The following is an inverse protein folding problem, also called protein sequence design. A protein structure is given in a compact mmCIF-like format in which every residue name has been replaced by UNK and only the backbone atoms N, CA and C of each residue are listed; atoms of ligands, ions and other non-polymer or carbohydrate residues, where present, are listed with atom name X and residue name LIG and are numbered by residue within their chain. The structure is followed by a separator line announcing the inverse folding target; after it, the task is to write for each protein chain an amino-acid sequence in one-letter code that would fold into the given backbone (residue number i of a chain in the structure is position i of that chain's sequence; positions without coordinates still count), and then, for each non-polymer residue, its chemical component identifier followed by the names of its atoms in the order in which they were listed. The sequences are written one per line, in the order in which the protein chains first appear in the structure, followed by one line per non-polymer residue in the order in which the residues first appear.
data_IF_416812560850
#
_entry.id   IF_416812560850
#
_cell.length_a   1.000
_cell.length_b   1.000
_cell.length_c   1.000
_cell.angle_alpha   90.00
_cell.angle_beta   90.00
_cell.angle_gamma   90.00
#
_symmetry.space_group_name_H-M   'P 1'
#
loop_
_entity.id
_entity.type
_entity.pdbx_description
1 polymer ?
#
# COMPACT_ATOMS: atom_id res chain seq x y z
N UNK A 1 6.95 5.03 13.61
CA UNK A 1 8.45 5.10 13.17
C UNK A 1 8.50 3.77 12.46
N UNK A 2 8.84 2.60 13.03
CA UNK A 2 9.18 1.02 13.25
C UNK A 2 7.88 0.45 11.79
N UNK A 3 6.87 1.00 12.45
CA UNK A 3 5.50 -0.09 11.44
C UNK A 3 5.98 0.88 9.99
N UNK A 4 6.36 1.84 9.59
CA UNK A 4 6.32 2.71 8.83
C UNK A 4 7.90 2.25 8.19
N UNK A 5 9.11 1.50 8.75
CA UNK A 5 10.17 1.04 8.13
C UNK A 5 9.57 -0.30 7.21
N UNK A 6 8.86 -1.04 8.01
CA UNK A 6 8.50 -2.12 8.18
C UNK A 6 7.40 -2.54 6.74
N UNK A 7 6.47 -1.75 6.32
CA UNK A 7 5.68 -1.24 5.41
C UNK A 7 6.53 -1.15 4.05
N UNK A 8 7.44 -0.09 4.14
CA UNK A 8 8.80 0.19 3.54
C UNK A 8 9.73 -1.09 2.95
N UNK A 9 10.06 -1.92 3.81
CA UNK A 9 11.16 -2.95 3.63
C UNK A 9 10.08 -4.24 3.09
N UNK A 10 8.70 -4.00 3.36
CA UNK A 10 7.59 -5.16 2.47
C UNK A 10 7.51 -5.01 1.27
N UNK A 11 7.26 -3.80 1.32
CA UNK A 11 7.42 -3.03 -0.37
C UNK A 11 7.90 -3.39 -1.35
N UNK A 12 9.42 -3.05 -0.76
CA UNK A 12 10.21 -3.09 -1.72
C UNK A 12 10.64 -4.31 -2.15
N UNK A 13 10.52 -5.34 -0.76
CA UNK A 13 10.70 -7.18 -1.03
C UNK A 13 9.55 -7.14 -2.19
N UNK A 14 8.72 -6.85 -1.70
CA UNK A 14 7.57 -7.49 -2.26
C UNK A 14 7.62 -7.33 -4.27
N UNK A 15 7.50 -6.13 -4.58
CA UNK A 15 8.13 -5.79 -5.69
C UNK A 15 9.10 -5.74 -6.68
N UNK A 16 10.17 -6.13 -5.98
CA UNK A 16 11.91 -7.16 -6.72
C UNK A 16 11.64 -7.94 -6.55
N UNK A 17 11.71 -8.71 -5.29
CA UNK A 17 11.94 -10.07 -5.20
C UNK A 17 10.95 -11.04 -5.71
N UNK A 18 9.99 -10.70 -4.94
CA UNK A 18 9.22 -11.61 -5.30
C UNK A 18 7.46 -11.75 -6.59
N UNK A 19 7.35 -10.07 -7.09
CA UNK A 19 6.68 -9.97 -8.41
C UNK A 19 7.61 -9.57 -9.42
N UNK A 20 9.17 -9.03 -9.72
CA UNK A 20 9.77 -8.48 -10.49
C UNK A 20 9.87 -9.90 -11.82
N UNK A 21 10.46 -11.08 -10.78
CA UNK A 21 10.81 -11.94 -11.59
C UNK A 21 9.43 -12.57 -12.73
N UNK A 22 7.97 -12.21 -12.77
CA UNK A 22 7.25 -12.68 -13.77
C UNK A 22 7.17 -11.98 -14.49
N UNK A 23 7.87 -10.60 -14.61
CA UNK A 23 7.84 -9.40 -15.61
C UNK A 23 9.38 -9.07 -16.17
N UNK A 24 10.30 -9.53 -15.78
CA UNK A 24 11.56 -9.70 -16.57
C UNK A 24 12.41 -10.97 -16.34
N UNK A 25 13.27 -11.21 -17.50
CA UNK A 25 14.25 -12.13 -17.64
C UNK A 25 15.24 -12.20 -16.77
N UNK A 26 15.43 -13.22 -15.91
CA UNK A 26 16.55 -13.33 -14.61
C UNK A 26 17.62 -13.55 -15.18
N UNK A 27 19.11 -13.40 -15.04
CA UNK A 27 20.17 -14.30 -15.21
C UNK A 27 19.95 -15.99 -15.31
N UNK A 28 21.00 -16.90 -15.90
CA UNK A 28 20.90 -18.05 -16.47
C UNK A 28 21.83 -18.51 -15.50
N UNK A 29 21.31 -18.35 -13.95
CA UNK A 29 22.13 -18.35 -12.66
C UNK A 29 20.79 -18.91 -11.63
N UNK A 30 21.16 -19.76 -11.19
CA UNK A 30 20.40 -20.79 -9.89
C UNK A 30 19.71 -19.55 -8.71
N UNK A 31 18.96 -18.70 -8.40
CA UNK A 31 17.58 -18.87 -8.22
C UNK A 31 16.79 -18.36 -9.16
N UNK A 32 17.25 -18.20 -10.45
CA UNK A 32 16.03 -17.47 -11.65
C UNK A 32 16.34 -18.42 -12.43
N UNK A 33 17.08 -19.89 -12.58
CA UNK A 33 16.97 -20.62 -13.22
C UNK A 33 16.36 -22.04 -12.87
N UNK A 34 15.44 -22.81 -13.25
CA UNK A 34 14.46 -22.63 -14.16
C UNK A 34 13.98 -21.27 -14.23
N UNK A 35 13.28 -20.54 -15.05
CA UNK A 35 12.66 -19.27 -15.52
C UNK A 35 11.59 -19.74 -16.17
N UNK A 36 10.36 -19.07 -15.95
CA UNK A 36 9.02 -18.90 -17.21
C UNK A 36 9.62 -18.81 -18.41
N UNK A 37 9.59 -18.92 -19.52
CA UNK A 37 9.73 -18.71 -20.80
C UNK A 37 9.06 -17.48 -21.51
N UNK A 38 7.31 -17.96 -21.14
CA UNK A 38 6.46 -16.55 -21.17
C UNK A 38 5.83 -15.46 -21.23
N UNK A 39 5.72 -14.35 -21.81
CA UNK A 39 5.04 -13.02 -21.77
C UNK A 39 6.09 -12.14 -21.21
N UNK A 40 7.54 -12.29 -20.88
CA UNK A 40 8.05 -11.44 -21.16
C UNK A 40 8.50 -10.32 -22.75
N UNK A 41 7.60 -9.08 -21.99
CA UNK A 41 7.57 -7.88 -23.16
C UNK A 41 8.55 -6.72 -22.69
N UNK A 42 9.46 -6.95 -21.98
CA UNK A 42 10.33 -5.55 -21.85
C UNK A 42 11.09 -5.51 -22.71
N UNK A 43 11.57 -3.97 -23.59
CA UNK A 43 13.19 -4.71 -24.61
C UNK A 43 14.04 -4.71 -23.50
N UNK A 44 15.33 -5.23 -24.32
CA UNK A 44 16.44 -5.65 -23.28
C UNK A 44 17.25 -4.59 -22.69
N UNK A 45 17.27 -3.39 -23.06
CA UNK A 45 17.76 -2.22 -22.41
C UNK A 45 16.80 -2.50 -20.80
N UNK A 46 15.77 -2.32 -20.83
CA UNK A 46 15.02 -2.30 -19.87
C UNK A 46 14.81 -3.09 -18.91
N UNK A 47 14.56 -4.74 -19.23
CA UNK A 47 15.29 -5.53 -18.46
C UNK A 47 16.45 -5.76 -17.94
N UNK A 48 17.30 -5.24 -18.32
CA UNK A 48 18.95 -5.17 -18.12
C UNK A 48 19.03 -4.67 -16.90
N UNK A 49 18.65 -3.26 -17.01
CA UNK A 49 18.51 -1.94 -15.71
C UNK A 49 17.33 -2.33 -14.78
N UNK A 50 16.53 -3.16 -14.98
CA UNK A 50 15.54 -3.60 -14.33
C UNK A 50 15.99 -4.87 -13.14
N UNK A 51 17.35 -5.50 -13.83
CA UNK A 51 17.47 -6.63 -13.03
C UNK A 51 18.39 -5.73 -12.21
N UNK A 52 19.43 -4.97 -12.55
CA UNK A 52 20.25 -4.08 -11.75
C UNK A 52 19.25 -3.41 -10.69
N UNK A 53 18.47 -3.18 -10.59
CA UNK A 53 17.28 -2.40 -9.50
C UNK A 53 16.93 -3.25 -9.00
N UNK A 54 16.74 -4.91 -9.13
CA UNK A 54 16.11 -5.86 -8.40
C UNK A 54 17.43 -5.95 -7.43
N UNK A 55 19.08 -5.95 -7.83
CA UNK A 55 20.29 -6.60 -6.97
C UNK A 55 20.31 -5.00 -5.80
N UNK A 56 20.09 -4.06 -6.06
CA UNK A 56 19.95 -2.79 -5.37
C UNK A 56 18.85 -2.66 -4.29
N UNK A 57 18.01 -3.54 -4.71
CA UNK A 57 16.77 -3.25 -4.11
C UNK A 57 17.28 -4.29 -2.36
N UNK A 58 17.72 -5.50 -2.97
CA UNK A 58 18.33 -6.16 -1.70
C UNK A 58 18.47 -5.41 -0.90
N UNK A 59 19.89 -4.39 -1.04
CA UNK A 59 20.62 -3.57 0.10
C UNK A 59 19.79 -2.32 0.20
N UNK A 60 18.97 -1.77 -0.22
CA UNK A 60 17.98 -0.72 0.27
C UNK A 60 16.79 -1.33 0.74
N UNK A 61 16.29 -2.82 0.97
CA UNK A 61 15.64 -3.13 1.91
C UNK A 61 16.30 -3.97 2.79
N UNK A 62 18.02 -4.26 3.26
CA UNK A 62 18.33 -4.35 4.06
C UNK A 62 18.75 -3.20 5.06
N UNK A 63 18.76 -1.73 4.22
CA UNK A 63 18.97 -0.43 5.23
C UNK A 63 17.50 -0.23 5.69
N UNK A 64 16.53 -1.03 5.13
CA UNK A 64 14.70 -0.40 5.58
C UNK A 64 14.51 -1.21 6.96
N UNK A 65 15.38 -2.67 6.83
CA UNK A 65 15.50 -3.41 7.92
C UNK A 65 16.52 -3.00 8.99
N UNK A 66 17.40 -2.66 9.18
CA UNK A 66 18.07 -1.63 9.88
C UNK A 66 17.21 -0.52 10.53
N UNK A 67 16.14 0.60 10.09
CA UNK A 67 15.27 1.27 11.09
C UNK A 67 14.58 0.75 11.87
N UNK A 68 14.11 -0.59 11.24
CA UNK A 68 13.34 -0.93 12.15
C UNK A 68 13.88 -2.00 13.37
N UNK A 69 15.56 -2.12 13.34
CA UNK A 69 16.20 -2.43 14.52
C UNK A 69 17.08 -1.26 15.45
N UNK A 70 17.17 -0.43 14.71
CA UNK A 70 17.46 0.79 15.30
C UNK A 70 16.26 1.43 16.38
N UNK A 71 15.16 1.03 16.30
CA UNK A 71 14.17 1.90 17.40
C UNK A 71 13.79 0.50 17.83
N UNK A 72 13.79 -0.86 17.18
CA UNK A 72 13.32 -2.33 18.07
C UNK A 72 13.98 -3.14 18.73
N UNK A 73 15.49 -2.85 18.64
CA UNK A 73 16.12 -4.00 19.19
C UNK A 73 17.06 -4.43 17.63
N UNK A 74 16.31 -5.11 17.00
CA UNK A 74 16.57 -5.81 16.33
C UNK A 74 15.28 -6.07 15.22
N UNK A 75 15.81 -6.81 13.83
CA UNK A 75 14.90 -7.31 13.21
C UNK A 75 15.26 -8.58 12.10
N UNK A 76 14.63 -9.24 11.77
CA UNK A 76 12.94 -9.58 12.04
C UNK A 76 12.67 -9.76 13.88
N UNK A 77 11.30 -9.03 13.62
CA UNK A 77 10.32 -9.54 15.55
C UNK A 77 11.51 -8.56 16.28
N UNK A 78 10.99 -7.15 16.13
CA UNK A 78 11.82 -6.40 16.66
C UNK A 78 11.04 -6.27 18.47
N UNK A 79 11.96 -6.50 19.92
CA UNK A 79 11.55 -6.57 21.23
C UNK A 79 11.44 -5.30 21.63
N UNK A 80 11.56 -4.00 21.02
CA UNK A 80 11.72 -2.29 22.03
C UNK A 80 9.92 -2.47 21.90
N UNK A 81 8.79 -3.14 21.06
CA UNK A 81 7.58 -2.38 21.63
C UNK A 81 6.89 -3.60 22.80
N UNK A 82 6.73 -2.67 24.01
CA UNK A 82 6.48 -3.46 25.15
C UNK A 82 4.32 -2.91 25.07
N UNK A 83 4.21 -3.47 26.27
CA UNK A 83 2.73 -2.75 27.17
C UNK A 83 3.30 -1.32 27.47
N UNK A 84 2.48 -0.22 27.20
CA UNK A 84 2.89 0.92 27.57
C UNK A 84 3.93 2.13 26.81
N UNK A 85 4.69 1.52 25.59
CA UNK A 85 5.41 2.15 24.80
C UNK A 85 6.48 1.49 23.94
N UNK A 86 7.91 2.48 23.67
CA UNK A 86 8.80 1.32 23.35
C UNK A 86 10.21 2.13 24.58
N UNK A 87 10.75 0.54 24.36
CA UNK A 87 11.98 0.19 25.16
C UNK A 87 13.41 1.01 25.26
N UNK A 88 13.00 1.01 23.69
CA UNK A 88 14.27 2.37 23.05
C UNK A 88 14.30 3.56 23.15
N UNK A 89 14.90 4.66 23.97
CA UNK A 89 14.72 5.85 24.08
C UNK A 89 14.92 6.36 22.10
N UNK A 90 14.58 7.51 21.31
CA UNK A 90 15.22 8.20 20.57
C UNK A 90 15.96 9.22 20.80
N UNK A 91 17.44 8.80 21.07
CA UNK A 91 18.39 9.66 21.01
C UNK A 91 18.63 10.43 19.76
N UNK A 92 19.37 11.68 19.96
CA UNK A 92 19.64 12.46 18.65
C UNK A 92 20.35 11.24 17.46
N UNK A 93 21.32 10.73 17.85
CA UNK A 93 22.07 9.54 17.45
C UNK A 93 21.51 8.70 16.51
N UNK A 94 20.39 8.15 17.49
CA UNK A 94 19.69 7.58 16.47
C UNK A 94 18.42 8.27 15.15
N UNK A 95 18.12 8.94 16.12
CA UNK A 95 17.16 9.74 14.65
C UNK A 95 18.23 10.19 13.44
N UNK A 96 19.24 10.85 13.91
CA UNK A 96 20.17 10.90 12.87
C UNK A 96 20.48 10.07 11.87
N UNK A 97 21.08 8.79 12.62
CA UNK A 97 21.17 7.63 11.97
C UNK A 97 19.78 7.62 10.70
N UNK A 98 18.96 7.39 11.79
CA UNK A 98 17.57 7.04 11.19
C UNK A 98 17.04 7.73 9.68
N UNK A 99 16.89 9.27 10.05
CA UNK A 99 17.04 10.21 8.86
C UNK A 99 17.78 9.92 7.95
N UNK A 100 19.15 9.54 7.80
CA UNK A 100 20.16 9.76 6.52
C UNK A 100 19.94 8.13 5.92
N UNK A 101 20.02 7.29 6.36
CA UNK A 101 19.20 6.09 6.19
C UNK A 101 17.90 6.38 5.10
N UNK A 102 16.83 6.67 5.77
CA UNK A 102 15.22 7.36 5.36
C UNK A 102 15.47 7.80 4.27
N UNK A 103 16.23 8.86 4.03
CA UNK A 103 16.54 9.21 2.89
C UNK A 103 17.31 8.85 1.91
N UNK A 104 17.80 7.88 1.48
CA UNK A 104 19.02 6.75 0.88
C UNK A 104 17.28 6.38 0.24
N UNK A 105 16.81 5.68 0.89
CA UNK A 105 15.55 4.89 0.85
C UNK A 105 14.17 5.30 -0.29
N UNK A 106 14.49 6.53 0.48
CA UNK A 106 13.35 7.76 -0.33
C UNK A 106 13.69 7.98 -2.05
N UNK A 107 15.42 8.41 -1.85
CA UNK A 107 16.52 8.43 -3.18
C UNK A 107 15.36 7.87 -4.04
N UNK A 108 15.97 6.14 -3.96
CA UNK A 108 15.76 5.28 -4.56
C UNK A 108 14.25 5.22 -4.92
N UNK A 109 13.36 5.24 -3.68
CA UNK A 109 12.03 5.14 -4.17
C UNK A 109 11.46 6.05 -5.50
N UNK A 110 11.88 7.18 -5.34
CA UNK A 110 11.54 8.46 -6.35
C UNK A 110 11.94 8.21 -7.89
N UNK A 111 13.17 7.72 -7.73
CA UNK A 111 14.50 7.57 -8.64
C UNK A 111 14.24 6.09 -9.32
N UNK A 112 14.20 5.28 -8.89
CA UNK A 112 14.34 3.44 -9.21
C UNK A 112 12.53 3.05 -9.31
N UNK A 113 12.19 2.97 -7.80
CA UNK A 113 11.12 1.88 -7.98
C UNK A 113 9.86 2.22 -8.27
N UNK A 114 9.36 4.00 -8.39
CA UNK A 114 8.38 4.53 -8.96
C UNK A 114 8.47 4.49 -10.80
N UNK A 115 9.62 4.89 -11.21
CA UNK A 115 9.80 4.28 -13.01
C UNK A 115 9.88 3.32 -13.10
N UNK A 116 9.98 2.44 -12.74
CA UNK A 116 10.29 0.85 -12.21
C UNK A 116 8.75 0.42 -12.60
N UNK A 117 7.83 0.32 -11.48
CA UNK A 117 6.41 0.52 -11.40
C UNK A 117 5.53 0.80 -12.55
N UNK A 118 5.92 2.00 -13.24
CA UNK A 118 5.00 2.54 -13.95
C UNK A 118 5.30 2.16 -15.68
N UNK A 119 7.14 1.64 -15.63
CA UNK A 119 7.43 0.93 -17.13
C UNK A 119 6.81 -0.18 -16.83
N UNK A 120 6.48 -1.11 -16.03
CA UNK A 120 5.84 -2.23 -16.19
C UNK A 120 4.40 -2.15 -16.44
N UNK A 121 3.70 -1.12 -15.99
CA UNK A 121 1.93 -0.75 -15.84
C UNK A 121 2.16 -0.30 -17.40
N UNK A 122 3.01 0.41 -17.89
CA UNK A 122 2.74 1.01 -19.36
C UNK A 122 3.14 -0.32 -20.21
N UNK A 123 3.83 -1.47 -19.94
CA UNK A 123 4.35 -2.28 -20.86
C UNK A 123 2.86 -3.61 -20.96
N UNK A 124 2.37 -3.74 -19.55
CA UNK A 124 1.41 -4.80 -19.05
C UNK A 124 -0.03 -3.94 -18.96
N UNK A 125 -0.21 -3.45 -19.62
CA UNK A 125 -1.22 -2.52 -20.24
C UNK A 125 -2.91 -3.17 -20.18
N UNK A 126 -2.94 -4.41 -20.56
CA UNK A 126 -3.68 -5.60 -21.23
C UNK A 126 -4.02 -6.03 -19.48
N UNK A 127 -3.36 -6.12 -18.33
CA UNK A 127 -3.49 -6.55 -17.15
C UNK A 127 -4.23 -5.76 -16.25
N UNK A 128 -4.87 -4.84 -16.59
CA UNK A 128 -5.80 -3.73 -15.96
C UNK A 128 -7.49 -4.72 -16.49
N UNK A 129 -7.21 -5.26 -17.06
CA UNK A 129 -8.90 -6.42 -17.44
C UNK A 129 -8.89 -7.82 -16.84
N UNK A 130 -7.62 -8.12 -16.65
CA UNK A 130 -7.65 -9.37 -15.98
C UNK A 130 -7.76 -9.46 -14.11
N UNK A 131 -8.54 -10.08 -13.86
CA UNK A 131 -8.61 -10.32 -12.57
C UNK A 131 -9.39 -8.90 -12.17
N UNK A 132 -10.42 -8.64 -12.84
CA UNK A 132 -11.26 -7.47 -12.64
C UNK A 132 -12.33 -8.06 -11.03
N UNK A 133 -12.67 -7.68 -10.51
CA UNK A 133 -13.93 -7.43 -9.57
C UNK A 133 -14.72 -6.49 -8.81
N UNK A 134 -15.87 -6.01 -8.44
CA UNK A 134 -16.47 -5.08 -8.38
C UNK A 134 -15.81 -4.99 -6.96
N UNK A 135 -15.49 -3.58 -6.34
CA UNK A 135 -14.36 -3.04 -5.48
C UNK A 135 -15.20 -3.15 -4.02
N UNK A 136 -15.29 -4.49 -3.16
CA UNK A 136 -15.43 -4.63 -2.03
C UNK A 136 -13.65 -4.72 -1.10
N UNK A 137 -13.75 -3.87 -0.31
CA UNK A 137 -12.34 -3.29 0.04
C UNK A 137 -12.46 -2.69 1.24
N UNK A 138 -11.61 -2.78 2.84
CA UNK A 138 -11.94 -2.45 3.65
C UNK A 138 -10.25 -2.16 4.35
N UNK A 139 -10.61 -0.99 5.41
CA UNK A 139 -9.55 -0.41 5.81
C UNK A 139 -9.74 -0.24 7.00
N UNK A 140 -8.96 -0.31 8.40
CA UNK A 140 -9.30 -0.22 9.32
C UNK A 140 -8.63 1.07 9.85
N UNK A 141 -7.66 1.78 9.18
CA UNK A 141 -7.43 3.07 9.21
C UNK A 141 -5.97 2.65 9.77
N UNK A 142 -4.71 3.42 9.54
CA UNK A 142 -3.28 3.63 9.85
C UNK A 142 -2.30 4.90 10.19
N UNK A 143 -1.66 4.45 10.52
CA UNK A 143 -0.77 5.35 11.73
C UNK A 143 -1.84 6.53 12.12
N UNK A 144 -1.99 6.58 13.53
CA UNK A 144 -2.54 7.25 14.12
C UNK A 144 -1.85 8.81 14.12
N UNK A 145 -2.39 9.81 14.05
CA UNK A 145 -2.23 11.60 14.88
C UNK A 145 -1.13 12.18 15.81
N UNK A 146 -2.19 11.38 16.67
CA UNK A 146 -2.00 11.65 18.28
C UNK A 146 -2.22 10.30 18.88
N UNK A 147 -2.04 10.32 20.43
CA UNK A 147 -1.97 9.10 21.54
C UNK A 147 -3.36 8.51 21.85
N UNK A 148 -3.81 9.67 21.45
CA UNK A 148 -5.82 9.16 21.38
C UNK A 148 -6.07 8.66 20.09
N UNK A 149 -5.74 8.26 19.32
CA UNK A 149 -6.28 7.76 18.38
C UNK A 149 -7.48 8.58 17.88
N UNK A 150 -8.06 9.43 17.75
CA UNK A 150 -8.99 10.36 17.36
C UNK A 150 -9.03 10.53 15.46
N UNK A 151 -7.75 10.77 14.80
CA UNK A 151 -7.51 10.94 13.93
C UNK A 151 -6.46 10.31 13.23
N UNK A 152 -6.00 9.81 12.33
CA UNK A 152 -5.03 9.02 11.30
C UNK A 152 -4.53 9.61 9.99
N UNK A 153 -3.65 9.26 9.19
CA UNK A 153 -3.17 9.46 8.02
C UNK A 153 -3.61 8.60 6.79
N UNK A 154 -4.24 7.68 7.25
CA UNK A 154 -4.85 6.74 6.79
C UNK A 154 -6.45 6.32 7.21
N UNK A 155 -7.59 6.94 6.44
CA UNK A 155 -8.69 6.90 7.15
C UNK A 155 -9.52 5.56 7.23
N UNK A 156 -9.72 5.13 8.36
CA UNK A 156 -10.91 3.90 8.08
C UNK A 156 -12.02 4.03 7.27
N UNK A 157 -12.19 2.52 6.82
CA UNK A 157 -13.48 2.63 5.89
C UNK A 157 -13.55 1.38 5.06
N UNK A 158 -14.59 1.54 4.39
CA UNK A 158 -14.75 -0.04 3.86
C UNK A 158 -15.84 0.64 2.29
N UNK A 159 -15.46 -0.02 1.47
CA UNK A 159 -16.34 0.06 -0.05
C UNK A 159 -17.04 -1.41 -0.04
N UNK A 160 -17.98 -1.26 -0.59
CA UNK A 160 -19.16 -1.98 -0.59
C UNK A 160 -19.68 -1.90 -1.39
N UNK A 161 -20.29 -2.90 -2.83
CA UNK A 161 -20.53 -2.40 -4.35
C UNK A 161 -20.60 -1.06 -4.66
N UNK A 162 -19.08 -1.12 -4.62
CA UNK A 162 -18.69 0.24 -5.56
C UNK A 162 -19.08 1.53 -4.05
N UNK A 163 -19.65 1.50 -3.18
CA UNK A 163 -20.28 2.45 -2.28
C UNK A 163 -18.96 2.88 -1.35
N UNK A 164 -18.54 3.95 -0.91
CA UNK A 164 -17.51 4.28 0.28
C UNK A 164 -18.91 4.50 1.61
N UNK A 165 -18.48 3.68 2.95
CA UNK A 165 -19.01 3.33 3.71
C UNK A 165 -18.13 3.55 5.08
N UNK A 166 -18.93 3.86 5.62
CA UNK A 166 -17.99 3.73 7.54
C UNK A 166 -17.71 2.63 7.66
N UNK A 167 -16.42 2.30 8.45
CA UNK A 167 -15.97 0.55 8.42
C UNK A 167 -17.05 0.43 10.39
N UNK A 168 -17.90 -0.25 10.22
CA UNK A 168 -18.25 -1.26 11.10
C UNK A 168 -17.59 -2.53 11.63
N UNK A 169 -17.04 -2.34 12.88
CA UNK A 169 -16.57 -4.13 12.91
C UNK A 169 -17.22 -4.73 13.56
N UNK A 170 -18.58 -4.44 14.10
CA UNK A 170 -19.33 -4.98 14.88
C UNK A 170 -20.21 -5.91 14.01
N UNK A 171 -19.87 -6.04 12.58
CA UNK A 171 -20.71 -7.11 12.02
C UNK A 171 -19.45 -8.10 10.92
N UNK A 172 -18.20 -7.36 11.32
CA UNK A 172 -16.94 -8.77 10.91
C UNK A 172 -17.27 -10.10 11.37
N UNK A 173 -17.21 -10.93 10.65
CA UNK A 173 -17.16 -12.67 11.23
C UNK A 173 -16.34 -13.20 10.42
N UNK A 174 -15.98 -14.42 10.63
CA UNK A 174 -14.65 -15.65 10.21
C UNK A 174 -15.48 -16.67 10.06
N UNK A 175 -15.93 -17.12 8.24
CA UNK A 175 -16.38 -18.33 8.57
C UNK A 175 -15.31 -19.56 8.07
N UNK A 176 -15.15 -20.85 8.63
CA UNK A 176 -14.62 -22.06 8.59
C UNK A 176 -15.18 -22.71 8.13
N UNK A 177 -16.46 -22.60 7.29
CA UNK A 177 -17.18 -23.52 6.75
C UNK A 177 -16.26 -24.20 5.57
N UNK A 178 -15.45 -23.52 4.80
CA UNK A 178 -14.21 -24.43 4.10
C UNK A 178 -12.95 -24.22 4.15
N UNK A 179 -12.56 -24.65 5.96
CA UNK A 179 -11.16 -24.66 6.61
C UNK A 179 -11.02 -25.66 7.42
N UNK A 180 -9.69 -26.25 7.77
CA UNK A 180 -9.68 -27.33 8.55
C UNK A 180 -9.80 -26.83 10.41
N UNK A 181 -11.01 -26.06 10.29
CA UNK A 181 -11.27 -25.61 12.12
C UNK A 181 -13.24 -26.29 12.23
N UNK A 182 -12.81 -26.71 13.51
CA UNK A 182 -14.57 -27.30 13.51
C UNK A 182 -15.54 -25.81 13.74
N UNK A 183 -16.77 -26.58 12.91
CA UNK A 183 -17.46 -25.08 12.57
C UNK A 183 -18.22 -24.85 11.32
N UNK A 184 -19.82 -24.19 11.71
CA UNK A 184 -20.21 -24.18 10.23
C UNK A 184 -21.00 -23.14 10.19
N UNK A 185 -20.56 -21.96 11.16
CA UNK A 185 -21.21 -20.53 10.99
C UNK A 185 -20.42 -19.48 10.92
N UNK A 186 -20.69 -18.64 10.57
CA UNK A 186 -19.97 -17.70 11.01
C UNK A 186 -19.22 -16.62 12.62
N UNK A 187 -18.50 -16.34 12.85
CA UNK A 187 -18.64 -16.05 14.17
C UNK A 187 -17.69 -14.36 14.16
N UNK A 188 -18.45 -13.68 15.24
CA UNK A 188 -17.37 -12.36 15.18
C UNK A 188 -16.08 -12.74 16.04
N UNK A 189 -15.12 -12.69 15.66
CA UNK A 189 -13.47 -12.43 16.48
C UNK A 189 -13.63 -12.80 18.16
N UNK A 190 -14.00 -11.91 18.73
CA UNK A 190 -14.72 -12.32 19.91
C UNK A 190 -15.07 -13.26 20.87
N UNK A 191 -15.65 -14.23 19.68
CA UNK A 191 -16.59 -15.12 20.66
C UNK A 191 -16.04 -16.46 19.59
N UNK A 192 -14.98 -16.18 18.53
CA UNK A 192 -14.11 -17.10 17.74
C UNK A 192 -13.45 -18.52 18.34
N UNK A 193 -13.22 -19.40 18.16
CA UNK A 193 -12.40 -20.61 18.23
C UNK A 193 -11.66 -21.05 16.92
N UNK A 194 -10.47 -21.40 17.69
CA UNK A 194 -9.59 -21.83 16.77
C UNK A 194 -9.00 -23.19 16.82
N UNK A 195 -10.23 -24.25 16.53
CA UNK A 195 -10.25 -25.52 16.94
C UNK A 195 -9.53 -26.83 15.50
N UNK A 196 -8.57 -26.66 15.34
CA UNK A 196 -8.38 -27.55 14.11
C UNK A 196 -9.08 -28.93 13.89
N UNK A 197 -9.20 -29.54 12.89
CA UNK A 197 -9.77 -30.45 12.21
C UNK A 197 -9.27 -30.67 10.79
N UNK A 198 -8.37 -31.77 10.82
CA UNK A 198 -7.68 -32.09 9.45
C UNK A 198 -8.60 -32.97 8.62
N UNK A 199 -9.61 -33.97 9.50
CA UNK A 199 -10.28 -34.87 8.82
C UNK A 199 -11.75 -34.53 8.26
N UNK A 200 -11.98 -33.27 8.51
CA UNK A 200 -12.68 -32.15 7.96
C UNK A 200 -12.88 -32.29 6.29
N UNK A 201 -14.10 -33.59 5.80
CA UNK A 201 -13.85 -33.75 4.00
C UNK A 201 -14.49 -32.90 3.06
N UNK A 202 -13.73 -32.49 2.39
CA UNK A 202 -13.58 -31.78 1.58
C UNK A 202 -12.41 -30.94 0.38
N UNK A 203 -12.78 -29.92 -0.13
CA UNK A 203 -11.12 -28.98 -1.07
C UNK A 203 -11.07 -27.78 0.21
N UNK A 204 -9.63 -27.38 1.00
CA UNK A 204 -9.78 -27.36 1.90
C UNK A 204 -8.37 -26.15 1.72
N UNK A 205 -8.62 -25.15 2.38
CA UNK A 205 -7.56 -23.91 2.69
C UNK A 205 -7.61 -24.45 4.28
N UNK A 206 -5.96 -24.05 4.80
CA UNK A 206 -5.66 -24.18 6.45
C UNK A 206 -6.41 -22.52 6.94
N UNK A 207 -6.55 -22.02 5.94
CA UNK A 207 -6.98 -20.12 6.66
C UNK A 207 -8.37 -19.98 6.88
N UNK A 208 -8.80 -19.47 7.66
CA UNK A 208 -10.43 -18.95 8.07
C UNK A 208 -11.05 -17.73 7.16
N UNK A 209 -12.12 -17.89 6.56
CA UNK A 209 -12.67 -16.78 5.49
C UNK A 209 -13.29 -15.36 6.12
N UNK A 210 -12.40 -14.64 6.22
CA UNK A 210 -13.69 -13.24 6.53
C UNK A 210 -14.48 -12.78 6.16
N UNK A 211 -15.96 -12.57 6.51
CA UNK A 211 -17.40 -12.17 6.02
C UNK A 211 -17.89 -11.19 6.47
N UNK A 212 -18.48 -9.80 6.07
CA UNK A 212 -19.26 -9.49 6.46
C UNK A 212 -20.67 -9.89 5.78
N UNK A 213 -21.94 -9.34 7.10
CA UNK A 213 -23.34 -10.08 6.37
C UNK A 213 -24.60 -9.06 5.93
N UNK A 214 -23.94 -7.87 5.61
CA UNK A 214 -25.08 -7.00 4.80
C UNK A 214 -24.88 -6.95 3.14
N UNK A 215 -25.83 -7.68 2.09
CA UNK A 215 -25.90 -7.87 0.96
C UNK A 215 -24.45 -8.12 0.41
N UNK A 216 -24.79 -9.26 0.31
CA UNK A 216 -24.29 -10.38 -0.70
C UNK A 216 -24.16 -12.09 -0.35
N UNK A 217 -24.69 -12.93 -0.78
CA UNK A 217 -23.98 -14.02 -0.50
C UNK A 217 -22.64 -14.59 -0.95
N UNK A 218 -21.80 -15.19 0.24
CA UNK A 218 -20.78 -16.14 0.15
C UNK A 218 -19.41 -15.48 -0.43
N UNK A 219 -19.26 -14.31 -0.26
CA UNK A 219 -17.75 -13.42 -1.01
C UNK A 219 -17.12 -12.87 0.12
N UNK A 220 -15.79 -13.16 -0.08
CA UNK A 220 -14.81 -12.17 0.94
C UNK A 220 -14.36 -11.28 0.04
N UNK A 221 -14.06 -9.95 0.82
CA UNK A 221 -13.41 -9.28 0.78
C UNK A 221 -11.95 -9.25 0.28
N UNK A 222 -11.29 -8.42 -0.82
CA UNK A 222 -10.04 -8.77 -1.26
C UNK A 222 -9.14 -7.71 -0.59
N UNK A 223 -7.57 -8.17 -0.24
CA UNK A 223 -6.68 -7.25 0.65
C UNK A 223 -6.47 -6.02 -0.09
N UNK A 224 -6.36 -4.78 0.31
CA UNK A 224 -6.54 -3.61 0.21
C UNK A 224 -5.40 -3.23 -0.39
N UNK A 225 -4.50 -3.47 -1.52
CA UNK A 225 -3.44 -3.06 -2.41
C UNK A 225 -3.36 -2.74 -3.88
N UNK A 226 -4.44 -1.67 -3.66
CA UNK A 226 -4.43 -0.86 -4.79
C UNK A 226 -5.03 0.24 -4.97
N UNK A 227 -4.52 0.83 -4.78
CA UNK A 227 -5.28 2.26 -4.15
C UNK A 227 -5.17 3.39 -5.14
N UNK A 228 -5.85 2.48 -6.65
CA UNK A 228 -6.16 3.62 -7.59
C UNK A 228 -6.34 4.50 -6.68
N UNK A 229 -5.85 5.65 -6.89
CA UNK A 229 -6.37 7.14 -6.95
C UNK A 229 -7.94 7.47 -6.80
N UNK A 230 -8.60 7.14 -5.69
CA UNK A 230 -9.95 7.70 -6.27
C UNK A 230 -10.07 9.19 -5.86
N UNK A 231 -10.91 9.87 -6.84
CA UNK A 231 -10.49 11.28 -7.07
C UNK A 231 -11.77 11.73 -5.90
N UNK A 232 -10.57 12.58 -5.50
CA UNK A 232 -10.74 13.61 -3.97
C UNK A 232 -11.81 14.60 -4.28
N UNK A 233 -13.09 14.00 -4.27
CA UNK A 233 -14.24 14.90 -4.14
C UNK A 233 -14.79 14.27 -2.72
N UNK A 234 -15.11 14.76 -1.46
CA UNK A 234 -15.46 14.76 -0.74
C UNK A 234 -15.07 14.97 0.65
N UNK A 235 -13.54 15.49 0.92
CA UNK A 235 -13.22 15.99 2.09
C UNK A 235 -12.53 17.68 1.22
N UNK A 236 -13.06 18.32 2.33
CA UNK A 236 -12.51 20.21 1.99
C UNK A 236 -11.36 20.27 2.16
N UNK A 237 -10.21 20.41 2.23
CA UNK A 237 -9.11 21.37 3.16
C UNK A 237 -8.42 21.50 1.55
N UNK A 238 -7.95 22.90 1.35
CA UNK A 238 -7.38 24.14 0.65
C UNK A 238 -6.13 23.77 0.21
N UNK A 239 -5.50 24.79 -0.94
CA UNK A 239 -5.28 24.65 -2.30
C UNK A 239 -3.76 24.57 -2.16
N UNK A 240 -3.12 23.35 -2.62
CA UNK A 240 -1.94 23.43 -3.24
C UNK A 240 -1.75 22.95 -4.39
N UNK A 241 -1.55 23.69 -5.64
CA UNK A 241 -1.84 24.10 -7.33
C UNK A 241 -0.75 23.22 -7.56
N UNK A 242 -0.76 21.90 -8.27
CA UNK A 242 0.03 21.62 -9.31
C UNK A 242 -0.25 21.21 -10.71
N UNK A 243 0.58 21.85 -11.56
CA UNK A 243 0.23 21.98 -13.22
C UNK A 243 0.35 20.79 -14.00
N UNK A 244 -0.58 19.98 -14.46
CA UNK A 244 -0.90 18.76 -14.93
C UNK A 244 -2.55 18.99 -15.79
N UNK A 245 -2.33 19.96 -16.46
CA UNK A 245 -4.00 20.39 -17.51
C UNK A 245 -3.07 20.29 -18.87
N UNK A 246 -2.97 19.71 -19.87
CA UNK A 246 -2.63 19.59 -21.23
C UNK A 246 -4.27 20.43 -21.84
N UNK A 247 -3.54 21.68 -22.80
CA UNK A 247 -4.37 22.28 -23.98
C UNK A 247 -5.31 21.55 -24.50
N UNK A 248 -6.90 21.27 -24.19
CA UNK A 248 -7.73 21.00 -25.21
C UNK A 248 -8.30 22.36 -25.75
N UNK A 249 -7.78 22.85 -27.13
CA UNK A 249 -8.59 23.86 -27.43
C UNK A 249 -10.14 23.52 -27.74
N UNK A 250 -10.67 24.70 -27.13
CA UNK A 250 -12.02 24.89 -27.87
C UNK A 250 -12.34 26.37 -28.19
N UNK A 251 -12.14 27.03 -29.19
CA UNK A 251 -12.56 28.27 -29.43
C UNK A 251 -14.01 28.23 -29.73
N UNK A 252 -14.74 29.68 -29.37
CA UNK A 252 -15.91 30.13 -29.28
C UNK A 252 -16.06 31.14 -28.51
N UNK A 253 -16.94 32.26 -28.11
CA UNK A 253 -16.72 33.54 -29.66
C UNK A 253 -17.39 34.47 -28.60
N UNK A 254 -16.76 36.18 -28.72
CA UNK A 254 -17.13 37.22 -28.65
C UNK A 254 -17.62 37.81 -27.45
N UNK A 255 -17.37 39.11 -26.92
CA UNK A 255 -18.57 39.77 -26.23
C UNK A 255 -18.29 40.38 -24.98
N UNK A 256 -17.99 41.76 -24.65
CA UNK A 256 -18.01 42.92 -23.53
C UNK A 256 -17.06 43.32 -22.88
N UNK A 257 -16.47 44.17 -23.32
CA UNK A 257 -15.61 45.25 -23.17
C UNK A 257 -15.97 46.15 -21.29
N UNK A 258 -14.90 46.48 -20.86
CA UNK A 258 -14.88 47.64 -19.58
C UNK A 258 -14.44 47.01 -18.55
N UNK A 259 -13.91 48.07 -17.54
CA UNK A 259 -13.75 48.47 -16.17
C UNK A 259 -12.30 47.88 -15.64
N UNK A 260 -11.01 48.60 -15.67
CA UNK A 260 -10.12 49.43 -15.14
C UNK A 260 -10.60 49.47 -13.52
N UNK A 261 -9.96 49.48 -12.79
CA UNK A 261 -9.56 49.86 -11.23
C UNK A 261 -8.46 49.18 -10.78
N UNK A 262 -7.58 50.42 -10.49
CA UNK A 262 -5.98 49.79 -9.88
C UNK A 262 -6.13 50.57 -8.44
N UNK A 263 -5.44 50.02 -7.41
CA UNK A 263 -4.75 51.04 -6.92
C UNK A 263 -3.88 49.71 -5.55
N UNK A 264 -2.72 49.02 -5.25
CA UNK A 264 -2.34 49.39 -4.13
C UNK A 264 -2.36 48.74 -2.41
N UNK A 265 -2.02 47.81 -1.93
CA UNK A 265 -1.01 48.13 -1.60
C UNK A 265 -0.77 47.85 -0.25
N UNK A 266 0.75 46.76 0.59
CA UNK A 266 1.16 46.81 1.22
C UNK A 266 0.51 46.02 2.84
N UNK A 267 1.62 45.55 3.66
CA UNK A 267 1.18 45.17 5.53
C UNK A 267 0.97 43.62 5.29
N UNK A 268 1.88 42.87 5.51
CA UNK A 268 2.98 42.56 6.80
C UNK A 268 2.03 41.77 7.99
N UNK A 269 3.32 41.01 8.85
CA UNK A 269 2.98 40.35 10.31
C UNK A 269 2.01 39.24 10.35
N UNK A 270 2.51 37.87 10.45
CA UNK A 270 3.74 37.82 11.63
C UNK A 270 2.33 37.13 12.43
N UNK A 271 2.31 36.04 12.94
CA UNK A 271 2.93 35.04 13.97
C UNK A 271 2.41 33.90 13.74
#
# INVERSE_FOLDING_TARGET
MILGSDILQNQIRHFYLFALPDFVRGPNLGPFAPSYTKDYRLPKKKNDAMIEHYFRAIEISRQASELIALLGGKSPFPHGLLAGGSSVPPTADIIMTFRFKLKSINDFIKSVFIPDAFTLAETYRDYYQIGVRKPNMMSFGLFPRNEHDNERHFPAGAVINGQVQRLNTAVIKEDVTNSWYVGNQPVHPTGGRTEPDREKGGLFLEQSAPLRRETYGRRPPGPAVAQRELPERGFHHGPEHCPCGGNRKNRAIDGGMAGRVAARGTGIYSL
#
